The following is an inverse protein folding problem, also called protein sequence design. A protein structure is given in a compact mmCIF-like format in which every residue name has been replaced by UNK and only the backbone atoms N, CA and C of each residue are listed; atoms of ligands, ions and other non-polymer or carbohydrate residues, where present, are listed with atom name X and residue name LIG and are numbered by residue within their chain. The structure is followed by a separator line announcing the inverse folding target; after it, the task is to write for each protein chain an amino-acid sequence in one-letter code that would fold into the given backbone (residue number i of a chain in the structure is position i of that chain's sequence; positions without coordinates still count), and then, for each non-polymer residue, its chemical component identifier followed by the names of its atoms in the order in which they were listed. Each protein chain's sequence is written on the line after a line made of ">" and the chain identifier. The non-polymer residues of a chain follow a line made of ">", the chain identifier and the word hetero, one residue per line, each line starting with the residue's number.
data_IF_678414960666
#
_entry.id   IF_678414960666
#
_cell.length_a   1.000
_cell.length_b   1.000
_cell.length_c   1.000
_cell.angle_alpha   90.00
_cell.angle_beta   90.00
_cell.angle_gamma   90.00
#
_symmetry.space_group_name_H-M   'P 1'
#
loop_
_entity.id
_entity.type
_entity.pdbx_description
1 polymer ?
#
# COMPACT_ATOMS: atom_id res chain seq x y z
N UNK A 1 -2.57 1.40 12.06
CA UNK A 1 -1.50 1.30 10.26
C UNK A 1 -0.31 2.07 9.90
N UNK A 2 0.89 1.46 10.07
CA UNK A 2 1.55 2.29 9.29
C UNK A 2 1.93 1.76 7.95
N UNK A 3 2.53 2.71 6.72
CA UNK A 3 2.75 2.60 5.15
C UNK A 3 3.50 3.07 5.05
N UNK A 4 4.13 2.46 4.17
CA UNK A 4 5.78 3.04 3.89
C UNK A 4 5.84 3.24 1.82
N UNK A 5 6.50 3.94 1.73
CA UNK A 5 6.77 3.90 0.25
C UNK A 5 8.20 4.91 -0.27
N UNK A 6 8.86 3.61 -0.93
CA UNK A 6 10.07 4.53 -1.42
C UNK A 6 10.20 4.96 -2.57
N UNK A 7 11.16 5.87 -2.97
CA UNK A 7 10.88 5.84 -4.81
C UNK A 7 12.33 6.52 -5.18
N UNK A 8 12.55 6.07 -6.19
CA UNK A 8 13.95 6.23 -6.66
C UNK A 8 13.97 6.84 -8.09
N UNK A 9 14.44 7.65 -8.21
CA UNK A 9 14.18 8.73 -9.54
C UNK A 9 15.60 8.59 -10.18
N UNK A 10 15.48 8.04 -11.29
CA UNK A 10 16.09 7.90 -12.48
C UNK A 10 16.02 8.76 -13.96
N UNK A 11 17.01 9.35 -13.62
CA UNK A 11 17.56 10.58 -14.84
C UNK A 11 17.69 9.76 -16.27
N UNK A 12 17.07 9.64 -17.31
CA UNK A 12 17.26 9.22 -18.15
C UNK A 12 18.18 9.66 -19.83
N UNK A 13 18.64 9.09 -20.53
CA UNK A 13 19.85 9.95 -21.51
C UNK A 13 18.56 10.96 -22.53
N UNK A 14 17.64 10.81 -22.52
CA UNK A 14 16.36 12.00 -23.43
C UNK A 14 16.08 12.79 -23.19
N UNK A 15 15.44 13.87 -23.89
CA UNK A 15 14.91 14.87 -23.53
C UNK A 15 14.68 15.13 -22.28
N UNK A 16 14.93 15.35 -21.01
CA UNK A 16 14.17 15.32 -19.79
C UNK A 16 13.66 14.59 -18.95
N UNK A 17 13.48 13.53 -19.72
CA UNK A 17 12.89 12.19 -19.88
C UNK A 17 13.25 11.86 -18.34
N UNK A 18 12.59 11.04 -17.72
CA UNK A 18 12.64 10.08 -16.04
C UNK A 18 12.00 8.82 -16.22
N UNK A 19 12.38 8.03 -15.31
CA UNK A 19 12.21 6.88 -15.13
C UNK A 19 11.80 6.60 -13.26
N UNK A 20 10.40 6.79 -12.93
CA UNK A 20 10.48 6.17 -11.25
C UNK A 20 9.93 4.94 -10.75
N UNK A 21 11.19 4.66 -10.32
CA UNK A 21 10.34 2.83 -9.67
C UNK A 21 10.12 3.00 -7.85
N UNK A 22 9.18 2.50 -7.89
CA UNK A 22 8.85 3.18 -6.18
C UNK A 22 8.45 1.65 -5.51
N UNK A 23 8.54 1.53 -4.88
CA UNK A 23 8.11 0.14 -4.10
C UNK A 23 7.34 0.71 -2.57
N UNK A 24 6.33 0.38 -2.22
CA UNK A 24 5.69 0.47 -1.53
C UNK A 24 5.26 -0.60 -0.43
N UNK A 25 4.78 -0.79 0.88
CA UNK A 25 4.34 -1.67 1.80
C UNK A 25 3.58 -0.86 2.41
N UNK A 26 2.22 -1.47 2.39
CA UNK A 26 0.90 -1.44 3.36
C UNK A 26 0.99 -2.01 4.36
N UNK A 27 0.61 -1.71 5.39
CA UNK A 27 0.62 -2.48 6.78
C UNK A 27 1.68 -3.16 7.28
N UNK A 28 3.10 -1.70 7.09
CA UNK A 28 4.17 -1.93 7.37
C UNK A 28 5.15 -3.27 8.73
N UNK A 29 4.20 -3.31 9.78
CA UNK A 29 4.31 -3.70 11.14
C UNK A 29 3.58 -4.86 11.16
N UNK A 30 2.54 -5.34 9.61
CA UNK A 30 1.80 -6.47 9.84
C UNK A 30 0.86 -6.91 10.92
N UNK A 31 0.03 -5.34 11.32
CA UNK A 31 -1.02 -5.63 12.62
C UNK A 31 -2.12 -5.97 12.21
N UNK A 32 -2.53 -7.15 13.39
CA UNK A 32 -4.15 -7.72 12.74
C UNK A 32 -5.04 -6.79 13.37
N UNK A 33 -5.62 -6.17 12.46
CA UNK A 33 -6.96 -5.27 13.16
C UNK A 33 -8.19 -5.38 12.47
N UNK A 34 -9.37 -5.26 13.03
CA UNK A 34 -10.41 -5.15 12.11
C UNK A 34 -11.13 -3.41 11.90
N UNK A 35 -11.32 -3.40 10.56
CA UNK A 35 -11.43 -2.32 9.97
C UNK A 35 -13.32 -1.77 10.67
N UNK A 36 -13.77 -2.77 10.62
CA UNK A 36 -14.78 -2.56 11.62
C UNK A 36 -15.45 -3.83 12.41
N UNK A 37 -16.27 -3.58 13.59
CA UNK A 37 -16.87 -4.08 14.15
C UNK A 37 -18.50 -4.74 14.09
N UNK A 38 -18.83 -5.74 13.78
CA UNK A 38 -20.12 -5.78 13.49
C UNK A 38 -20.66 -5.95 14.45
N UNK A 39 -21.78 -4.90 14.35
CA UNK A 39 -22.73 -4.90 15.93
C UNK A 39 -23.92 -6.03 15.55
N UNK A 40 -23.45 -7.30 15.63
CA UNK A 40 -24.94 -7.60 15.65
C UNK A 40 -25.63 -8.25 16.92
N UNK A 41 -26.63 -7.97 17.54
CA UNK A 41 -27.84 -8.25 18.31
C UNK A 41 -27.69 -9.98 18.53
N UNK A 42 -27.74 -10.50 18.34
CA UNK A 42 -27.52 -12.02 18.23
C UNK A 42 -26.42 -12.94 17.35
N UNK A 43 -25.22 -12.47 17.46
CA UNK A 43 -23.96 -13.22 16.94
C UNK A 43 -23.99 -13.22 15.51
N UNK A 44 -24.85 -12.56 14.95
CA UNK A 44 -24.88 -12.59 13.35
C UNK A 44 -23.40 -11.32 12.70
N UNK A 45 -23.31 -10.97 13.49
CA UNK A 45 -22.16 -9.57 13.11
C UNK A 45 -20.59 -9.88 12.55
N UNK A 46 -20.76 -9.53 11.18
CA UNK A 46 -19.62 -9.44 10.36
C UNK A 46 -18.67 -8.38 10.44
N UNK A 47 -17.41 -8.85 10.97
CA UNK A 47 -16.16 -7.82 10.84
C UNK A 47 -15.41 -8.27 9.86
N UNK A 48 -15.14 -7.15 9.72
CA UNK A 48 -14.20 -7.34 8.11
C UNK A 48 -12.29 -6.96 8.86
N UNK A 49 -11.59 -8.19 8.16
CA UNK A 49 -10.42 -7.28 9.01
C UNK A 49 -9.95 -6.62 8.04
N UNK A 50 -8.88 -5.75 8.39
CA UNK A 50 -7.77 -4.77 7.29
C UNK A 50 -6.91 -5.86 6.66
N UNK A 51 -6.47 -4.81 5.93
CA UNK A 51 -5.70 -5.80 5.14
C UNK A 51 -4.49 -5.94 5.35
N UNK A 52 -3.93 -7.14 5.06
CA UNK A 52 -2.39 -7.73 5.67
C UNK A 52 -1.21 -7.10 4.59
N UNK A 53 -0.46 -7.46 5.22
CA UNK A 53 1.04 -6.83 5.13
C UNK A 53 1.14 -6.50 3.53
N UNK A 54 1.17 -5.75 2.48
CA UNK A 54 1.01 -6.13 1.26
C UNK A 54 2.22 -5.10 0.53
N UNK A 55 2.76 -5.67 -0.14
CA UNK A 55 4.11 -5.44 -1.42
C UNK A 55 3.44 -4.66 -2.65
N UNK A 56 3.71 -3.71 -3.04
CA UNK A 56 3.53 -2.79 -4.37
C UNK A 56 4.71 -2.50 -5.08
N UNK A 57 4.84 -2.86 -6.41
CA UNK A 57 6.04 -2.23 -7.28
C UNK A 57 5.54 -1.39 -8.52
N UNK A 58 5.99 -0.17 -8.48
CA UNK A 58 5.12 1.06 -9.40
C UNK A 58 6.54 0.77 -9.92
N UNK A 59 6.41 1.72 -11.64
CA UNK A 59 7.08 1.45 -12.62
C UNK A 59 6.39 2.90 -13.45
N UNK A 60 6.84 4.38 -13.46
CA UNK A 60 6.38 5.46 -13.78
C UNK A 60 7.51 6.26 -15.01
N UNK A 61 6.81 6.21 -16.46
CA UNK A 61 7.84 7.28 -17.28
C UNK A 61 7.30 8.22 -17.73
N UNK A 62 7.64 9.23 -17.01
CA UNK A 62 7.22 10.85 -17.65
C UNK A 62 8.54 11.66 -18.61
N UNK A 63 7.84 12.11 -19.49
CA UNK A 63 7.88 12.57 -20.82
C UNK A 63 8.27 14.23 -20.58
#
# INVERSE_FOLDING_TARGET
>A
VYNMSLTHVIPLPWDNQKLLLGFDVVNLLDQEYFINRGEGNIGLGVSHAGMPRSFFFRGQWFF
#
